data_IF_347690303394
#
_entry.id   IF_347690303394
#
_cell.length_a   1.000
_cell.length_b   1.000
_cell.length_c   1.000
_cell.angle_alpha   90.00
_cell.angle_beta   90.00
_cell.angle_gamma   90.00
#
_symmetry.space_group_name_H-M   'P 1'
#
loop_
_entity.id
_entity.type
_entity.pdbx_description
1 polymer ?
#
# COMPACT_ATOMS: atom_id res chain seq x y z
N UNK A 1 -14.89 -30.21 -5.52
CA UNK A 1 -15.22 -28.81 -5.31
C UNK A 1 -13.83 -28.34 -5.75
N UNK A 2 -14.31 -27.55 -6.64
CA UNK A 2 -13.42 -26.83 -7.37
C UNK A 2 -11.90 -26.01 -6.15
N UNK A 3 -10.61 -26.67 -7.15
CA UNK A 3 -9.48 -25.41 -6.21
C UNK A 3 -9.98 -24.63 -5.81
N UNK A 4 -9.69 -23.79 -4.75
CA UNK A 4 -9.49 -22.33 -4.40
C UNK A 4 -8.75 -21.82 -6.24
N UNK A 5 -7.68 -22.43 -6.35
CA UNK A 5 -6.97 -21.88 -7.61
C UNK A 5 -7.76 -20.87 -8.59
N UNK A 6 -8.14 -22.46 -9.42
CA UNK A 6 -9.49 -23.05 -10.38
C UNK A 6 -10.85 -21.85 -10.03
N UNK A 7 -10.94 -21.47 -8.82
CA UNK A 7 -12.38 -20.64 -8.20
C UNK A 7 -11.05 -19.32 -8.48
N UNK A 8 -10.21 -18.49 -7.85
CA UNK A 8 -9.59 -17.46 -8.33
C UNK A 8 -9.05 -17.11 -9.79
N UNK A 9 -9.01 -18.02 -10.84
CA UNK A 9 -8.82 -17.91 -11.94
C UNK A 9 -10.39 -17.54 -12.60
N UNK A 10 -11.19 -18.35 -12.43
CA UNK A 10 -12.69 -17.70 -12.72
C UNK A 10 -12.66 -16.54 -12.44
N UNK A 11 -12.53 -15.93 -11.02
CA UNK A 11 -13.06 -14.48 -10.64
C UNK A 11 -12.10 -13.63 -11.13
N UNK A 12 -10.70 -13.83 -11.84
CA UNK A 12 -10.28 -12.99 -12.51
C UNK A 12 -10.30 -12.65 -13.62
N UNK A 13 -10.96 -13.87 -14.56
CA UNK A 13 -11.48 -13.74 -16.05
C UNK A 13 -12.76 -12.79 -15.61
N UNK A 14 -13.55 -12.73 -14.48
CA UNK A 14 -14.77 -11.83 -14.37
C UNK A 14 -14.63 -10.29 -14.35
N UNK A 15 -13.75 -10.55 -13.20
CA UNK A 15 -13.28 -9.44 -12.87
C UNK A 15 -11.60 -8.76 -12.93
N UNK A 16 -11.03 -8.27 -14.18
CA UNK A 16 -9.63 -8.58 -14.16
C UNK A 16 -8.53 -7.46 -13.63
N UNK A 17 -9.57 -6.49 -13.31
CA UNK A 17 -9.02 -4.97 -12.19
C UNK A 17 -9.12 -5.72 -10.86
N UNK A 18 -9.45 -6.66 -10.64
CA UNK A 18 -9.52 -7.28 -8.66
C UNK A 18 -8.06 -7.77 -8.55
N UNK A 19 -7.68 -6.93 -7.51
CA UNK A 19 -6.65 -7.22 -6.66
C UNK A 19 -6.22 -9.05 -6.22
N UNK A 20 -4.99 -9.26 -6.39
CA UNK A 20 -5.24 -10.74 -6.17
C UNK A 20 -5.63 -11.43 -4.83
N UNK A 21 -5.07 -10.53 -3.81
CA UNK A 21 -5.88 -10.81 -2.60
C UNK A 21 -7.32 -11.11 -2.20
N UNK A 22 -7.55 -10.17 -2.78
CA UNK A 22 -9.67 -10.17 -2.74
C UNK A 22 -9.96 -11.12 -3.81
N UNK A 23 -9.09 -11.36 -5.11
CA UNK A 23 -9.76 -12.60 -5.39
C UNK A 23 -9.99 -13.80 -4.96
N UNK A 24 -8.40 -13.59 -4.40
CA UNK A 24 -7.97 -15.47 -3.27
C UNK A 24 -9.09 -15.29 -1.98
N UNK A 25 -9.53 -14.10 -1.77
CA UNK A 25 -10.62 -13.79 -0.42
C UNK A 25 -11.63 -13.83 -0.92
N UNK A 26 -12.11 -13.78 -2.05
CA UNK A 26 -13.72 -14.16 -3.01
C UNK A 26 -13.63 -15.38 -2.85
N UNK A 27 -12.73 -16.05 -3.70
CA UNK A 27 -12.54 -17.70 -4.18
C UNK A 27 -12.80 -18.44 -2.45
N UNK A 28 -13.07 -18.41 -1.47
CA UNK A 28 -12.92 -19.16 -0.10
C UNK A 28 -14.52 -18.98 0.00
N UNK A 29 -15.79 -18.01 -0.61
CA UNK A 29 -17.02 -18.09 -0.40
C UNK A 29 -18.00 -19.19 -0.63
N UNK A 30 -18.51 -19.15 -0.07
CA UNK A 30 -19.39 -21.06 -0.45
C UNK A 30 -19.95 -21.72 -1.73
N UNK A 31 -20.16 -20.63 -2.29
CA UNK A 31 -20.97 -20.40 -3.92
C UNK A 31 -19.45 -19.72 -4.58
N UNK A 32 -19.85 -19.95 -5.94
CA UNK A 32 -18.82 -18.76 -7.21
C UNK A 32 -19.75 -17.64 -7.22
N UNK A 33 -21.28 -17.82 -7.29
CA UNK A 33 -22.23 -16.40 -6.85
C UNK A 33 -21.88 -15.94 -5.78
N UNK A 34 -21.81 -16.37 -4.93
CA UNK A 34 -21.52 -15.05 -3.44
C UNK A 34 -20.02 -14.49 -4.14
N UNK A 35 -19.25 -15.39 -4.65
CA UNK A 35 -18.11 -15.23 -4.32
C UNK A 35 -18.31 -13.81 -5.51
N UNK A 36 -19.01 -14.10 -6.52
CA UNK A 36 -19.15 -12.96 -7.81
C UNK A 36 -19.90 -11.81 -7.08
N UNK A 37 -20.93 -12.03 -5.98
CA UNK A 37 -22.08 -10.74 -5.88
C UNK A 37 -21.00 -10.39 -4.60
N UNK A 38 -20.39 -10.58 -3.89
CA UNK A 38 -19.13 -10.32 -3.33
C UNK A 38 -18.02 -9.64 -3.84
N UNK A 39 -17.42 -9.97 -5.03
CA UNK A 39 -16.96 -8.82 -6.02
C UNK A 39 -17.63 -7.75 -6.84
N UNK A 40 -18.90 -7.99 -7.05
CA UNK A 40 -20.16 -6.69 -7.94
C UNK A 40 -20.38 -5.79 -6.85
N UNK A 41 -20.15 -6.06 -5.47
CA UNK A 41 -20.85 -5.23 -4.55
C UNK A 41 -19.23 -4.22 -4.43
N UNK A 42 -18.03 -5.10 -4.83
CA UNK A 42 -16.37 -4.23 -4.74
C UNK A 42 -15.95 -3.65 -5.84
N UNK A 43 -16.41 -4.29 -7.37
CA UNK A 43 -15.95 -3.71 -8.69
C UNK A 43 -17.52 -3.28 -9.36
N UNK A 44 -18.36 -3.44 -8.94
CA UNK A 44 -19.12 -3.06 -9.78
C UNK A 44 -19.69 -4.31 -10.80
N UNK A 45 -20.19 -4.07 -11.86
CA UNK A 45 -21.09 -5.20 -12.56
C UNK A 45 -20.04 -5.01 -13.85
N UNK A 46 -19.01 -5.84 -13.91
CA UNK A 46 -18.32 -5.83 -15.19
C UNK A 46 -18.29 -6.22 -17.09
N UNK A 47 -20.04 -6.50 -16.94
CA UNK A 47 -20.57 -6.18 -18.19
C UNK A 47 -21.15 -4.84 -18.70
N UNK A 48 -20.86 -3.89 -17.93
CA UNK A 48 -21.33 -2.49 -18.33
C UNK A 48 -20.41 -1.41 -17.96
N UNK A 49 -19.14 -1.95 -17.04
CA UNK A 49 -18.51 -0.43 -16.87
C UNK A 49 -16.94 -1.01 -17.10
N UNK A 50 -16.47 -0.22 -18.70
CA UNK A 50 -14.99 -0.28 -18.75
C UNK A 50 -14.43 -0.02 -17.78
N UNK A 51 -13.89 -0.22 -17.14
CA UNK A 51 -12.94 -0.21 -15.89
C UNK A 51 -12.59 1.19 -16.39
N UNK A 52 -12.17 2.06 -15.02
CA UNK A 52 -11.54 3.42 -15.54
C UNK A 52 -10.46 4.09 -15.53
N UNK A 53 -9.52 2.59 -15.89
CA UNK A 53 -8.52 2.60 -16.95
C UNK A 53 -8.29 1.80 -18.29
N UNK A 54 -9.52 2.20 -18.85
CA UNK A 54 -9.71 1.54 -20.08
C UNK A 54 -10.10 2.59 -21.40
N UNK A 55 -9.01 3.43 -21.57
CA UNK A 55 -8.62 4.51 -22.59
C UNK A 55 -8.62 5.79 -22.18
N UNK A 56 -8.27 6.48 -22.90
CA UNK A 56 -8.00 8.11 -22.49
C UNK A 56 -8.76 9.18 -22.78
N UNK A 57 -9.49 9.49 -21.66
CA UNK A 57 -10.45 10.43 -22.64
C UNK A 57 -10.36 11.48 -23.61
N UNK A 58 -11.12 11.21 -24.66
CA UNK A 58 -11.18 12.06 -25.65
C UNK A 58 -11.89 13.51 -25.25
N UNK A 59 -11.34 14.33 -25.16
CA UNK A 59 -11.78 15.92 -25.25
C UNK A 59 -12.62 15.86 -26.29
N UNK A 60 -13.73 16.41 -26.51
CA UNK A 60 -14.96 15.95 -27.28
C UNK A 60 -14.68 17.68 -27.32
N UNK A 61 -14.66 18.02 -28.70
CA UNK A 61 -14.66 18.94 -29.69
C UNK A 61 -15.66 20.40 -28.91
N UNK A 62 -14.64 21.35 -28.78
CA UNK A 62 -15.51 22.66 -28.66
C UNK A 62 -16.82 22.90 -28.89
N UNK A 63 -17.92 23.24 -28.19
CA UNK A 63 -18.94 23.48 -28.63
C UNK A 63 -19.00 24.60 -29.69
N UNK A 64 -19.70 24.46 -31.12
CA UNK A 64 -19.66 25.20 -32.30
C UNK A 64 -20.76 26.20 -31.82
N UNK A 65 -21.71 26.06 -30.84
CA UNK A 65 -22.91 27.44 -30.84
C UNK A 65 -22.50 28.34 -30.02
N UNK A 66 -22.38 29.95 -30.36
CA UNK A 66 -22.19 30.56 -29.63
C UNK A 66 -22.84 30.88 -28.49
N UNK A 67 -24.44 30.63 -28.20
CA UNK A 67 -25.40 30.46 -27.20
C UNK A 67 -24.46 29.38 -25.98
N UNK A 68 -24.20 28.01 -26.24
CA UNK A 68 -23.92 27.02 -25.44
C UNK A 68 -22.48 28.21 -25.01
N UNK A 69 -21.96 28.50 -26.02
CA UNK A 69 -20.41 29.34 -25.26
C UNK A 69 -20.21 30.64 -24.42
N UNK A 70 -21.55 30.88 -24.18
CA UNK A 70 -22.20 32.60 -23.61
C UNK A 70 -22.94 31.59 -21.90
N UNK A 71 -23.62 30.48 -22.35
CA UNK A 71 -23.91 29.34 -21.06
C UNK A 71 -22.81 29.13 -20.30
N UNK A 72 -21.89 28.69 -20.88
CA UNK A 72 -20.67 28.23 -20.24
C UNK A 72 -20.07 29.18 -19.17
N UNK A 73 -20.26 30.35 -20.07
CA UNK A 73 -19.64 31.97 -19.33
C UNK A 73 -20.24 32.63 -18.28
N UNK A 74 -21.31 31.74 -18.24
CA UNK A 74 -22.08 32.67 -17.04
C UNK A 74 -22.14 31.53 -16.63
N UNK A 75 -21.80 30.58 -16.08
CA UNK A 75 -21.87 29.79 -15.00
C UNK A 75 -20.62 29.39 -14.20
N UNK A 76 -19.78 29.96 -15.13
CA UNK A 76 -18.26 29.89 -14.82
C UNK A 76 -17.78 31.59 -13.95
N UNK A 77 -18.62 32.62 -13.81
CA UNK A 77 -18.59 34.21 -13.73
C UNK A 77 -19.46 33.84 -12.10
N UNK A 78 -19.79 33.37 -11.57
CA UNK A 78 -20.27 33.22 -10.26
C UNK A 78 -20.45 32.48 -9.04
N UNK A 79 -19.33 31.95 -8.49
CA UNK A 79 -18.87 31.35 -7.11
C UNK A 79 -17.18 31.16 -6.77
N UNK A 80 -16.37 32.26 -6.38
CA UNK A 80 -15.31 31.67 -5.37
C UNK A 80 -13.95 30.68 -6.18
N UNK A 81 -13.19 31.66 -6.93
CA UNK A 81 -12.21 31.45 -6.47
C UNK A 81 -11.15 31.48 -5.25
N UNK A 82 -11.55 30.66 -4.38
CA UNK A 82 -10.48 30.37 -3.03
C UNK A 82 -10.60 29.03 -2.39
N UNK A 83 -9.57 28.47 -2.17
CA UNK A 83 -8.87 27.55 -1.62
C UNK A 83 -9.07 25.92 -2.26
N UNK A 84 -8.24 25.64 -3.06
CA UNK A 84 -7.89 24.14 -3.35
C UNK A 84 -7.81 23.45 -2.18
N UNK A 85 -8.77 22.25 -1.93
CA UNK A 85 -8.66 21.05 -0.92
C UNK A 85 -7.38 20.76 -0.44
N UNK A 86 -7.00 21.35 0.53
CA UNK A 86 -5.73 20.67 1.46
C UNK A 86 -5.96 19.21 1.45
N UNK A 87 -5.03 18.46 1.36
CA UNK A 87 -5.18 16.98 1.33
C UNK A 87 -4.96 16.77 2.97
N UNK A 88 -5.85 16.58 3.46
CA UNK A 88 -5.58 15.96 5.25
C UNK A 88 -5.55 14.51 5.52
N UNK A 89 -4.34 14.10 5.77
CA UNK A 89 -3.92 12.99 6.02
C UNK A 89 -5.04 12.51 7.59
N UNK A 90 -5.30 12.99 7.91
CA UNK A 90 -5.93 12.96 9.35
C UNK A 90 -8.13 11.93 8.72
N UNK A 91 -7.95 12.69 8.00
CA UNK A 91 -8.91 11.99 7.25
C UNK A 91 -8.75 11.08 6.22
N UNK A 92 -7.95 10.77 5.18
CA UNK A 92 -7.29 9.79 4.91
C UNK A 92 -7.62 8.52 4.72
N UNK A 93 -8.45 7.77 3.98
CA UNK A 93 -8.80 6.11 4.29
C UNK A 93 -9.70 5.98 5.60
N UNK A 94 -10.68 6.90 5.96
CA UNK A 94 -11.26 6.58 7.72
C UNK A 94 -12.48 5.99 7.19
N UNK A 95 -13.11 6.47 6.49
CA UNK A 95 -14.46 6.18 5.76
C UNK A 95 -14.82 5.46 4.70
N UNK A 96 -15.88 4.79 4.76
CA UNK A 96 -15.90 3.83 3.74
C UNK A 96 -16.55 4.74 2.62
N UNK A 97 -16.37 4.80 1.15
CA UNK A 97 -16.49 5.75 0.41
C UNK A 97 -18.37 5.20 -0.45
N UNK A 98 -19.10 6.41 -0.37
CA UNK A 98 -20.65 6.29 -0.86
C UNK A 98 -20.31 5.90 -2.07
N UNK A 99 -19.71 6.29 -3.09
CA UNK A 99 -19.36 5.85 -4.58
C UNK A 99 -18.12 4.38 -4.74
N UNK A 100 -18.49 3.33 -4.70
CA UNK A 100 -17.78 2.25 -5.21
C UNK A 100 -16.91 2.02 -6.15
N UNK A 101 -16.54 3.42 -7.10
CA UNK A 101 -16.29 3.86 -8.60
C UNK A 101 -15.43 4.25 -8.64
N UNK A 102 -14.11 3.65 -9.20
CA UNK A 102 -12.74 4.04 -9.37
C UNK A 102 -12.02 5.07 -8.68
N UNK A 103 -10.53 4.68 -8.90
CA UNK A 103 -9.56 4.96 -8.17
C UNK A 103 -9.27 7.10 -7.89
N UNK A 104 -8.57 6.70 -6.56
CA UNK A 104 -7.91 7.99 -5.91
C UNK A 104 -9.02 8.82 -5.08
N UNK A 105 -9.73 7.93 -4.33
CA UNK A 105 -10.66 8.67 -3.74
C UNK A 105 -10.04 8.64 -2.05
N UNK A 106 -10.57 9.37 -1.51
CA UNK A 106 -10.02 9.97 -0.14
C UNK A 106 -10.64 8.74 1.09
N UNK A 107 -12.01 8.49 0.75
CA UNK A 107 -12.86 7.38 1.32
C UNK A 107 -12.31 6.03 0.87
N UNK A 108 -12.28 4.53 1.96
CA UNK A 108 -11.64 3.34 1.43
C UNK A 108 -12.75 2.72 0.60
N UNK A 109 -12.63 2.08 -0.50
CA UNK A 109 -13.62 1.12 -0.98
C UNK A 109 -13.29 0.12 -0.11
N UNK A 110 -12.69 -1.00 0.55
CA UNK A 110 -12.50 -2.04 0.89
C UNK A 110 -11.42 -2.22 2.12
N UNK A 111 -11.69 -2.90 3.23
CA UNK A 111 -11.21 -3.47 4.35
C UNK A 111 -9.86 -3.28 4.28
N UNK A 112 -8.56 -3.65 2.54
CA UNK A 112 -7.73 -3.87 2.69
C UNK A 112 -7.05 -2.25 2.72
N UNK A 113 -7.77 -1.31 2.17
CA UNK A 113 -7.91 0.14 2.11
C UNK A 113 -7.90 0.87 3.00
N UNK A 114 -9.19 0.04 4.01
CA UNK A 114 -9.39 1.15 5.41
C UNK A 114 -8.10 0.95 6.15
N UNK A 115 -8.30 2.41 6.99
CA UNK A 115 -7.18 2.73 7.77
C UNK A 115 -7.86 3.24 9.35
N UNK A 116 -7.51 2.68 10.39
CA UNK A 116 -8.13 3.38 11.71
C UNK A 116 -7.57 4.73 11.65
N UNK A 117 -8.44 5.61 12.35
CA UNK A 117 -8.41 6.80 13.09
C UNK A 117 -7.25 6.57 14.33
N UNK A 118 -5.69 7.18 14.16
CA UNK A 118 -4.78 6.91 15.13
C UNK A 118 -5.15 7.92 16.34
N UNK A 119 -6.28 9.06 15.93
CA UNK A 119 -6.17 9.61 17.47
C UNK A 119 -7.62 8.84 17.88
N UNK A 120 -8.37 7.82 17.54
CA UNK A 120 -9.37 7.40 18.06
C UNK A 120 -8.72 5.62 18.61
N UNK A 121 -7.87 4.93 17.82
CA UNK A 121 -7.49 3.63 18.06
C UNK A 121 -5.93 3.99 18.01
N UNK A 122 -5.15 3.46 19.13
CA UNK A 122 -4.15 3.52 19.28
C UNK A 122 -3.30 2.53 18.52
N UNK A 123 -2.61 1.99 17.26
CA UNK A 123 -2.21 1.53 16.67
C UNK A 123 -0.89 1.46 16.60
N UNK A 124 0.60 1.19 16.29
CA UNK A 124 1.72 1.17 15.56
C UNK A 124 1.74 1.39 14.11
N UNK A 125 2.67 1.43 13.62
CA UNK A 125 3.30 1.69 12.43
C UNK A 125 3.96 0.43 12.02
N UNK A 126 3.95 -0.92 13.20
CA UNK A 126 4.52 -1.97 13.03
C UNK A 126 3.21 -3.11 12.55
N UNK A 127 3.54 -3.13 11.53
CA UNK A 127 2.48 -4.16 10.53
C UNK A 127 2.27 -5.46 11.89
N UNK A 128 1.04 -5.63 12.02
CA UNK A 128 0.84 -6.80 12.83
C UNK A 128 0.80 -8.38 11.94
N UNK A 129 1.63 -9.45 13.30
CA UNK A 129 2.44 -10.51 12.38
C UNK A 129 1.13 -11.40 12.02
N UNK A 130 0.02 -11.54 12.32
CA UNK A 130 -0.89 -12.24 12.25
C UNK A 130 -1.67 -11.93 10.69
N UNK A 131 -1.26 -10.50 10.38
CA UNK A 131 -1.94 -9.90 8.77
C UNK A 131 -0.39 -9.38 7.79
N UNK A 132 0.21 -9.69 8.30
CA UNK A 132 1.58 -9.68 7.33
C UNK A 132 2.62 -10.64 7.68
N UNK A 133 2.83 -10.90 6.94
CA UNK A 133 4.36 -12.54 6.16
C UNK A 133 4.95 -12.66 5.36
N UNK A 134 5.23 -11.31 5.19
CA UNK A 134 6.09 -10.96 3.80
C UNK A 134 5.10 -10.49 2.91
N UNK A 135 3.82 -10.71 2.78
CA UNK A 135 2.60 -10.05 2.42
C UNK A 135 1.49 -9.58 3.44
N UNK A 136 1.41 -8.76 2.44
CA UNK A 136 -0.32 -8.40 3.48
C UNK A 136 -1.26 -9.17 3.09
N UNK A 137 -2.15 -9.58 4.15
CA UNK A 137 -3.14 -10.41 4.03
C UNK A 137 -4.66 -9.70 4.80
N UNK A 138 -5.75 -10.29 4.73
CA UNK A 138 -6.96 -10.01 5.94
C UNK A 138 -7.06 -9.61 6.78
N UNK A 139 -7.40 -8.50 6.90
CA UNK A 139 -7.13 -7.84 8.33
C UNK A 139 -7.98 -8.75 9.36
N UNK A 140 -8.86 -9.40 9.05
CA UNK A 140 -9.81 -10.41 9.94
C UNK A 140 -9.20 -11.43 10.17
N UNK A 141 -7.94 -11.56 9.70
CA UNK A 141 -6.78 -12.69 10.32
C UNK A 141 -6.47 -12.60 11.85
N UNK A 142 -6.91 -11.37 12.17
CA UNK A 142 -6.27 -10.89 13.23
C UNK A 142 -7.53 -11.22 13.90
N UNK A 143 -7.29 -11.93 15.16
CA UNK A 143 -7.92 -12.02 16.38
C UNK A 143 -8.84 -11.02 17.10
N UNK A 144 -7.41 -9.62 17.51
CA UNK A 144 -7.90 -8.62 18.00
C UNK A 144 -8.56 -7.31 17.11
N UNK A 145 -9.03 -7.94 15.80
CA UNK A 145 -9.85 -6.77 14.99
C UNK A 145 -8.89 -5.82 15.33
N UNK A 146 -10.32 -4.71 15.61
CA UNK A 146 -9.84 -3.28 15.44
C UNK A 146 -9.21 -2.39 16.73
N UNK A 147 -9.21 -3.29 18.10
CA UNK A 147 -8.54 -3.48 19.41
C UNK A 147 -6.72 -3.83 19.18
N UNK A 148 -6.67 -4.06 17.95
CA UNK A 148 -5.15 -4.30 18.01
C UNK A 148 -3.96 -3.41 17.74
N UNK A 149 -3.20 -3.07 18.45
CA UNK A 149 -1.97 -2.35 18.71
C UNK A 149 -0.85 -2.42 17.30
N UNK A 150 -1.41 -3.00 16.28
CA UNK A 150 -0.54 -2.66 15.23
C UNK A 150 -1.07 -2.51 13.87
N UNK A 151 -0.48 -2.13 12.76
CA UNK A 151 -0.84 -1.93 11.30
C UNK A 151 -1.85 -2.86 10.97
N UNK A 152 -3.04 -3.07 10.28
CA UNK A 152 -3.81 -4.20 9.58
C UNK A 152 -3.74 -3.85 7.88
N UNK A 153 -3.03 -2.69 7.77
CA UNK A 153 -3.05 -2.37 6.38
C UNK A 153 -1.85 -1.67 5.87
N UNK A 154 -1.78 -1.78 4.36
CA UNK A 154 -0.63 -0.76 3.85
C UNK A 154 -0.25 0.34 3.95
N UNK A 155 -1.71 0.81 3.88
CA UNK A 155 -2.59 2.42 4.45
C UNK A 155 -2.08 2.75 5.65
N UNK A 156 -2.68 1.97 7.21
CA UNK A 156 -2.37 2.03 8.00
C UNK A 156 -0.67 2.08 8.61
N UNK A 157 -0.19 1.36 8.36
CA UNK A 157 1.88 1.52 8.12
C UNK A 157 2.20 2.63 7.45
N UNK A 158 1.33 2.97 6.44
CA UNK A 158 2.13 4.20 5.96
C UNK A 158 1.77 5.53 6.15
N UNK A 159 0.73 5.73 6.24
CA UNK A 159 0.24 7.24 6.76
C UNK A 159 0.11 7.04 8.30
N UNK A 160 0.24 6.45 9.39
CA UNK A 160 0.46 6.36 10.14
C UNK A 160 1.51 7.85 10.97
N UNK A 161 1.01 8.84 11.83
CA UNK A 161 1.79 9.72 11.92
C UNK A 161 3.12 10.13 12.35
N UNK A 162 3.78 8.70 12.53
CA UNK A 162 4.97 8.39 12.89
C UNK A 162 6.04 8.21 11.49
N UNK A 163 5.11 8.09 10.52
CA UNK A 163 5.92 7.22 9.28
C UNK A 163 5.46 7.89 8.09
N UNK A 164 4.14 8.73 8.06
CA UNK A 164 4.39 9.59 6.81
C UNK A 164 5.02 10.85 6.87
N UNK A 165 5.61 10.87 5.11
CA UNK A 165 6.70 11.75 5.19
C UNK A 165 7.97 11.96 5.77
N UNK A 166 7.97 10.79 5.99
CA UNK A 166 9.50 10.56 6.52
C UNK A 166 10.03 9.48 5.69
N UNK A 167 10.14 8.96 4.58
CA UNK A 167 10.57 8.57 3.45
C UNK A 167 10.61 9.04 2.10
N UNK A 168 11.85 9.37 1.25
CA UNK A 168 11.61 9.54 0.21
C UNK A 168 11.21 8.42 -0.78
N UNK A 169 10.47 9.05 -2.21
CA UNK A 169 9.82 8.82 -2.68
C UNK A 169 10.32 8.18 -4.27
N UNK A 170 11.21 7.01 -4.38
CA UNK A 170 11.19 5.95 -5.26
C UNK A 170 10.60 6.33 -6.57
N UNK A 171 9.27 5.53 -6.76
CA UNK A 171 8.76 6.29 -8.04
C UNK A 171 8.87 7.98 -8.25
N UNK A 172 9.09 8.79 -7.79
CA UNK A 172 8.91 10.44 -7.52
C UNK A 172 10.22 10.32 -8.04
N UNK A 173 11.34 9.77 -7.63
CA UNK A 173 12.54 9.76 -7.99
C UNK A 173 12.63 9.49 -9.51
N UNK A 174 12.22 8.34 -9.61
CA UNK A 174 12.16 7.84 -10.81
C UNK A 174 11.49 8.35 -12.18
N UNK A 175 10.55 9.48 -11.77
CA UNK A 175 10.44 10.57 -12.86
C UNK A 175 8.38 11.18 -12.25
N UNK A 176 7.64 10.01 -12.01
CA UNK A 176 6.20 10.44 -11.73
C UNK A 176 5.13 9.13 -10.70
N UNK A 177 5.20 10.12 -9.57
CA UNK A 177 4.38 9.07 -8.69
C UNK A 177 2.67 9.34 -8.64
N UNK A 178 2.60 8.51 -9.41
CA UNK A 178 0.69 8.30 -9.31
C UNK A 178 -0.21 8.80 -8.11
N UNK A 179 -0.01 8.53 -7.13
CA UNK A 179 -0.15 9.12 -5.90
C UNK A 179 -0.20 10.45 -5.48
N UNK A 180 0.31 11.58 -6.45
CA UNK A 180 0.71 13.43 -6.57
C UNK A 180 0.71 13.59 -5.02
N UNK A 181 0.03 14.17 -4.59
CA UNK A 181 -0.10 14.99 -3.48
C UNK A 181 -0.30 13.69 -2.23
N UNK A 182 -1.43 12.98 -2.35
CA UNK A 182 -1.46 12.23 -1.47
C UNK A 182 -0.80 11.16 -1.44
N UNK A 183 0.48 10.66 -1.77
CA UNK A 183 1.84 10.37 -1.36
C UNK A 183 2.11 10.05 -0.27
N UNK A 184 2.21 8.67 0.45
CA UNK A 184 2.61 9.05 2.00
C UNK A 184 4.61 9.24 1.86
N UNK A 185 5.10 9.15 0.98
CA UNK A 185 6.32 9.35 0.90
C UNK A 185 6.68 10.74 0.37
N UNK A 186 8.03 11.37 0.53
CA UNK A 186 8.37 12.78 0.22
C UNK A 186 8.59 12.47 -1.35
N UNK A 187 8.16 13.97 -1.69
CA UNK A 187 8.98 14.46 -3.47
C UNK A 187 9.37 15.64 -3.45
N UNK A 188 11.09 15.11 -3.45
CA UNK A 188 12.17 15.79 -3.56
C UNK A 188 12.62 16.79 -2.31
N UNK A 189 13.17 17.82 -2.52
CA UNK A 189 13.41 18.47 -1.35
C UNK A 189 12.29 19.73 -0.74
N UNK A 190 11.79 20.00 -1.71
CA UNK A 190 10.79 20.73 -1.70
C UNK A 190 9.60 20.37 -1.55
N UNK A 191 8.68 19.44 -0.50
CA UNK A 191 7.88 18.53 -0.30
C UNK A 191 7.32 19.28 0.70
N UNK A 192 6.18 20.14 0.10
CA UNK A 192 5.27 21.04 0.92
C UNK A 192 4.46 20.76 2.00
N UNK A 193 4.03 19.40 1.49
CA UNK A 193 3.09 18.58 2.04
C UNK A 193 4.30 18.01 3.67
N UNK A 194 5.55 17.18 3.05
CA UNK A 194 6.30 16.99 4.58
C UNK A 194 6.53 18.39 5.01
N UNK A 195 7.20 19.24 4.44
CA UNK A 195 7.44 20.35 5.35
C UNK A 195 6.68 20.49 6.28
N UNK A 196 5.06 20.66 6.19
CA UNK A 196 4.11 21.16 6.40
C UNK A 196 3.95 19.93 7.94
N UNK A 197 3.76 18.54 8.06
CA UNK A 197 3.89 17.72 8.28
C UNK A 197 4.65 17.52 9.52
N UNK A 198 6.09 17.86 9.32
CA UNK A 198 7.09 18.17 10.03
C UNK A 198 6.63 19.12 11.41
N UNK A 199 6.24 20.49 11.03
CA UNK A 199 6.09 21.46 11.69
C UNK A 199 5.09 20.70 12.67
N UNK A 200 3.77 20.22 11.98
CA UNK A 200 2.48 19.71 13.10
C UNK A 200 2.71 18.65 13.61
N UNK A 201 4.03 17.97 13.67
CA UNK A 201 4.91 17.22 14.84
C UNK A 201 5.26 17.64 15.81
N UNK A 202 6.39 18.38 14.79
CA UNK A 202 7.09 19.05 16.10
C UNK A 202 6.32 20.00 16.92
N UNK A 203 5.05 20.87 16.34
CA UNK A 203 3.96 21.28 17.67
C UNK A 203 2.72 20.25 18.78
N UNK A 204 3.20 18.44 17.93
CA UNK A 204 2.30 18.01 18.67
C UNK A 204 3.21 17.48 19.93
N UNK A 205 4.89 17.58 19.52
CA UNK A 205 5.73 16.81 20.37
C UNK A 205 6.64 17.43 21.55
N UNK A 206 5.62 19.22 21.46
CA UNK A 206 5.98 19.99 22.09
C UNK A 206 4.81 20.17 23.82
N UNK A 207 5.69 19.94 24.96
CA UNK A 207 4.65 20.05 26.42
C UNK A 207 4.01 20.94 26.49
N UNK A 208 2.82 20.32 26.51
CA UNK A 208 1.61 22.01 26.65
C UNK A 208 2.05 22.36 27.64
N UNK A 209 2.35 23.80 27.66
CA UNK A 209 3.00 24.90 28.69
C UNK A 209 1.41 25.93 29.45
N UNK A 210 0.99 24.88 30.59
CA UNK A 210 -0.02 25.74 31.29
C UNK A 210 0.75 26.77 31.59
N UNK A 211 -0.04 27.89 31.19
CA UNK A 211 0.28 29.55 31.24
C UNK A 211 0.56 29.29 32.80
N UNK A 212 1.37 30.21 33.32
CA UNK A 212 1.67 30.00 34.77
C UNK A 212 0.77 31.32 35.42
N UNK A 213 -0.20 31.26 35.82
CA UNK A 213 -1.02 31.99 36.83
C UNK A 213 0.06 32.32 38.20
N UNK A 214 0.75 33.42 37.48
CA UNK A 214 1.42 34.07 38.56
C UNK A 214 0.59 34.28 40.24
N UNK A 215 1.24 33.56 41.43
CA UNK A 215 1.21 34.14 42.59
C UNK A 215 3.05 33.63 43.23
N UNK A 216 3.63 33.88 43.80
CA UNK A 216 4.44 33.37 44.61
C UNK A 216 3.99 33.77 46.21
N UNK A 217 4.26 33.02 47.24
CA UNK A 217 5.59 33.70 47.50
C UNK A 217 6.59 32.33 48.08
N UNK A 218 7.67 32.50 47.84
CA UNK A 218 9.00 32.35 48.25
C UNK A 218 9.35 30.98 49.28
N UNK A 219 9.68 30.33 48.95
CA UNK A 219 11.09 29.37 50.13
C UNK A 219 12.08 28.99 49.32
N UNK A 220 13.18 28.80 49.91
CA UNK A 220 14.50 28.86 49.67
C UNK A 220 15.00 27.21 49.15
N UNK A 221 15.95 26.97 48.58
CA UNK A 221 16.91 26.03 48.01
C UNK A 221 17.71 24.55 49.10
N UNK A 222 17.22 24.88 50.58
CA UNK A 222 18.40 24.34 50.92
C UNK A 222 18.06 23.42 52.09
N UNK A 223 16.96 22.98 52.25
CA UNK A 223 16.21 21.70 53.16
C UNK A 223 15.07 21.10 52.78
N UNK A 224 15.23 19.68 52.47
CA UNK A 224 14.73 18.47 52.87
C UNK A 224 15.32 17.49 51.70
N UNK A 225 16.79 17.15 52.01
CA UNK A 225 16.97 15.43 51.70
C UNK A 225 16.67 14.86 52.81
N UNK A 226 15.10 13.97 52.79
CA UNK A 226 14.89 12.48 53.12
C UNK A 226 15.25 11.60 52.62
N UNK A 227 15.86 10.47 52.61
CA UNK A 227 16.33 9.42 51.29
C UNK A 227 15.06 8.51 51.76
N UNK A 228 14.04 8.73 51.02
CA UNK A 228 13.13 7.04 50.28
C UNK A 228 13.56 6.11 49.67
N UNK A 229 13.51 4.99 49.93
CA UNK A 229 13.64 3.50 49.94
C UNK A 229 12.98 3.14 48.16
N UNK A 230 13.36 3.01 47.29
CA UNK A 230 12.03 2.03 45.87
C UNK A 230 11.93 0.84 46.84
N UNK A 231 10.45 0.83 46.02
CA UNK A 231 9.50 0.23 46.46
C UNK A 231 9.71 -1.26 45.69
N UNK A 232 9.57 -2.52 46.07
CA UNK A 232 10.22 -3.75 45.46
C UNK A 232 9.66 -3.91 44.37
N UNK A 233 10.39 -4.56 43.52
CA UNK A 233 10.64 -5.26 42.12
C UNK A 233 10.11 -6.21 41.82
N UNK A 234 8.64 -5.99 41.26
CA UNK A 234 7.87 -7.54 40.86
C UNK A 234 8.49 -8.14 39.71
N UNK A 235 8.87 -9.49 39.99
CA UNK A 235 9.19 -10.37 38.99
C UNK A 235 8.40 -10.18 37.45
N UNK A 236 8.97 -9.84 36.83
CA UNK A 236 9.18 -9.84 35.10
C UNK A 236 10.68 -9.80 34.67
N UNK A 237 11.16 -10.51 34.60
CA UNK A 237 12.30 -10.84 34.01
C UNK A 237 12.69 -10.10 32.29
N UNK A 238 13.56 -9.56 32.05
CA UNK A 238 14.30 -8.97 30.98
C UNK A 238 14.54 -10.14 30.00
N UNK A 239 13.90 -10.52 29.22
CA UNK A 239 14.38 -11.90 28.39
C UNK A 239 13.16 -12.24 27.78
N UNK A 240 12.15 -11.09 26.23
CA UNK A 240 11.44 -11.95 25.12
C UNK A 240 12.50 -10.98 23.74
N UNK A 241 13.71 -10.66 23.95
CA UNK A 241 14.61 -10.62 23.08
C UNK A 241 15.84 -11.66 22.62
N UNK A 242 15.72 -12.42 23.11
CA UNK A 242 16.42 -13.89 22.40
C UNK A 242 15.47 -15.04 23.00
N UNK A 243 14.05 -15.18 22.05
CA UNK A 243 13.85 -16.27 21.56
C UNK A 243 14.29 -16.70 20.45
N UNK A 244 15.68 -17.19 20.20
CA UNK A 244 16.59 -18.14 19.16
C UNK A 244 15.26 -19.46 19.61
N UNK A 245 14.77 -19.39 18.24
CA UNK A 245 14.27 -20.96 17.82
C UNK A 245 15.52 -21.75 18.52
N UNK A 246 15.40 -22.75 19.83
CA UNK A 246 16.42 -23.83 19.65
C UNK A 246 16.47 -24.18 18.26
N UNK A 247 17.82 -24.36 17.80
CA UNK A 247 18.51 -25.55 17.34
C UNK A 247 17.58 -26.54 16.55
N UNK A 248 17.37 -26.11 15.27
CA UNK A 248 16.52 -27.11 14.58
C UNK A 248 17.61 -27.90 13.76
N UNK A 249 17.62 -29.30 14.20
CA UNK A 249 18.02 -30.05 13.97
C UNK A 249 19.35 -30.21 12.77
N UNK A 250 20.45 -30.15 12.90
CA UNK A 250 21.54 -29.77 12.04
C UNK A 250 21.33 -30.81 10.47
N UNK A 251 20.92 -31.48 10.65
CA UNK A 251 20.62 -32.29 9.37
C UNK A 251 19.26 -31.29 8.53
N UNK A 252 18.18 -31.17 9.46
CA UNK A 252 17.48 -30.28 8.95
C UNK A 252 17.09 -28.47 8.40
N UNK A 253 18.48 -28.35 9.45
CA UNK A 253 19.03 -27.15 8.87
C UNK A 253 19.98 -26.94 7.09
N UNK A 254 20.11 -28.17 7.73
CA UNK A 254 21.05 -28.21 6.14
C UNK A 254 20.10 -28.42 4.94
N UNK A 255 18.92 -29.61 5.28
CA UNK A 255 17.69 -29.72 4.13
C UNK A 255 17.38 -28.58 3.70
N UNK A 256 16.81 -27.65 5.36
CA UNK A 256 16.29 -26.05 4.82
C UNK A 256 17.42 -25.51 4.00
N UNK A 257 18.73 -25.29 4.02
CA UNK A 257 19.14 -24.19 3.20
C UNK A 257 19.51 -25.33 1.60
N UNK A 258 19.44 -26.27 1.36
CA UNK A 258 19.28 -27.04 0.06
C UNK A 258 17.85 -26.69 -0.33
N UNK A 259 16.91 -26.76 0.10
CA UNK A 259 15.62 -26.69 0.03
C UNK A 259 15.53 -25.20 -0.87
N UNK A 260 15.96 -23.87 -0.04
CA UNK A 260 16.17 -22.79 -0.59
C UNK A 260 16.48 -22.41 -1.46
N UNK A 261 17.93 -23.52 -1.50
CA UNK A 261 18.98 -23.18 -2.96
C UNK A 261 18.58 -23.96 -4.14
N UNK A 262 18.23 -24.76 -4.05
CA UNK A 262 16.97 -25.15 -5.02
C UNK A 262 15.89 -24.58 -5.56
N UNK A 263 14.92 -23.41 -4.58
CA UNK A 263 14.10 -22.67 -5.18
C UNK A 263 14.48 -21.14 -5.85
N UNK A 264 15.62 -21.09 -5.22
CA UNK A 264 16.58 -19.73 -5.63
C UNK A 264 16.71 -20.04 -7.60
N UNK A 265 17.30 -21.21 -7.70
CA UNK A 265 17.37 -22.14 -8.76
C UNK A 265 16.43 -22.20 -9.52
N UNK A 266 15.20 -22.56 -9.03
CA UNK A 266 14.41 -22.49 -9.89
C UNK A 266 13.64 -21.33 -10.36
N UNK A 267 13.68 -20.69 -9.38
CA UNK A 267 13.23 -19.50 -9.70
C UNK A 267 14.09 -18.05 -10.62
N UNK A 268 15.07 -18.42 -10.88
CA UNK A 268 15.97 -18.19 -11.92
C UNK A 268 15.94 -19.11 -13.36
N UNK A 269 15.29 -19.83 -13.52
CA UNK A 269 15.10 -20.41 -14.77
C UNK A 269 14.07 -19.90 -15.55
N UNK A 270 13.11 -19.16 -14.34
CA UNK A 270 11.97 -18.99 -14.88
C UNK A 270 11.79 -17.28 -15.18
N UNK A 271 10.73 -17.03 -16.30
CA UNK A 271 10.93 -16.02 -16.91
C UNK A 271 10.42 -14.92 -16.07
N UNK A 272 11.00 -13.79 -16.09
CA UNK A 272 11.37 -12.37 -15.55
C UNK A 272 9.68 -11.46 -15.38
N UNK A 273 9.00 -12.35 -17.01
CA UNK A 273 8.04 -11.54 -16.98
C UNK A 273 6.69 -12.24 -16.42
N UNK A 274 6.48 -13.46 -16.73
CA UNK A 274 5.30 -14.44 -16.35
C UNK A 274 5.81 -14.84 -14.74
N UNK A 275 6.45 -15.50 -14.51
CA UNK A 275 6.99 -16.25 -13.17
C UNK A 275 6.52 -17.75 -13.32
N UNK A 276 6.18 -17.94 -14.66
CA UNK A 276 5.47 -19.37 -14.90
C UNK A 276 6.14 -20.15 -16.16
N UNK A 277 6.59 -19.71 -16.56
CA UNK A 277 7.57 -20.51 -17.26
C UNK A 277 8.84 -20.58 -17.88
N UNK A 278 9.44 -21.64 -17.74
CA UNK A 278 11.36 -21.42 -18.08
C UNK A 278 11.29 -20.40 -19.28
N UNK A 279 12.65 -19.93 -19.10
CA UNK A 279 13.10 -19.21 -20.74
C UNK A 279 13.83 -19.86 -21.44
N UNK A 280 13.30 -19.91 -22.50
CA UNK A 280 13.40 -20.42 -23.59
C UNK A 280 13.83 -19.38 -25.42
N UNK A 281 14.17 -17.86 -24.92
CA UNK A 281 14.07 -17.26 -26.13
C UNK A 281 14.98 -15.57 -25.46
N UNK A 282 16.24 -15.57 -26.12
CA UNK A 282 17.30 -15.04 -25.87
C UNK A 282 16.63 -13.72 -26.73
N UNK A 283 17.33 -12.32 -26.45
CA UNK A 283 16.98 -11.08 -27.01
C UNK A 283 18.61 -10.83 -27.62
N UNK A 284 18.73 -10.58 -29.12
CA UNK A 284 19.72 -9.60 -29.94
C UNK A 284 19.82 -8.39 -30.01
N UNK A 285 20.58 -8.00 -29.22
CA UNK A 285 22.15 -8.20 -28.92
C UNK A 285 22.49 -8.13 -27.43
N UNK A 286 21.21 -7.89 -26.27
CA UNK A 286 21.30 -8.18 -25.19
C UNK A 286 21.43 -9.31 -24.24
N UNK A 287 21.34 -10.58 -24.82
CA UNK A 287 21.55 -11.18 -24.32
C UNK A 287 20.29 -12.05 -23.11
N UNK A 288 19.32 -10.98 -22.82
CA UNK A 288 18.41 -11.37 -22.06
C UNK A 288 17.19 -12.37 -22.38
N UNK A 289 17.11 -13.52 -21.41
CA UNK A 289 16.44 -14.56 -21.55
C UNK A 289 14.76 -14.43 -20.91
N UNK A 290 14.03 -14.59 -21.83
CA UNK A 290 12.72 -14.56 -21.43
C UNK A 290 11.71 -15.78 -21.86
N UNK A 291 10.47 -15.88 -21.60
CA UNK A 291 10.07 -17.50 -22.16
C UNK A 291 9.06 -16.25 -23.72
N UNK A 292 8.80 -17.08 -24.91
CA UNK A 292 8.77 -17.13 -26.01
C UNK A 292 7.31 -16.28 -25.86
N UNK A 293 6.31 -16.57 -25.69
CA UNK A 293 4.83 -16.37 -25.11
C UNK A 293 4.86 -15.13 -24.64
N UNK A 294 5.86 -14.54 -23.64
CA UNK A 294 5.51 -13.15 -22.90
C UNK A 294 6.34 -12.45 -24.09
N UNK A 295 7.83 -12.53 -24.67
CA UNK A 295 8.19 -11.95 -25.85
C UNK A 295 7.20 -11.50 -27.00
N UNK A 296 6.36 -12.47 -27.48
CA UNK A 296 5.10 -12.38 -28.59
C UNK A 296 4.11 -11.33 -28.23
N UNK A 297 3.81 -11.48 -26.80
CA UNK A 297 2.36 -10.32 -26.08
C UNK A 297 3.21 -8.82 -26.11
N UNK A 298 4.75 -8.81 -26.12
CA UNK A 298 5.44 -7.56 -25.87
C UNK A 298 5.00 -6.69 -27.21
N UNK A 299 4.16 -5.45 -27.23
CA UNK A 299 4.32 -4.42 -28.22
C UNK A 299 5.55 -3.54 -28.63
N UNK A 300 6.36 -3.83 -28.33
CA UNK A 300 7.78 -2.79 -28.01
C UNK A 300 8.67 -3.54 -28.18
N UNK A 301 9.79 -3.70 -29.45
CA UNK A 301 10.83 -4.04 -29.68
C UNK A 301 12.16 -4.02 -28.06
N UNK A 302 12.04 -3.62 -27.25
CA UNK A 302 12.57 -3.21 -26.37
C UNK A 302 12.99 -4.39 -24.83
N UNK A 303 14.08 -4.23 -24.66
CA UNK A 303 14.24 -5.60 -23.75
C UNK A 303 14.02 -5.02 -22.15
N UNK A 304 12.78 -6.05 -21.61
CA UNK A 304 12.26 -5.71 -20.09
C UNK A 304 13.27 -5.79 -19.12
N UNK A 305 14.07 -6.08 -19.13
CA UNK A 305 15.75 -6.32 -18.28
C UNK A 305 16.70 -4.83 -18.60
N UNK A 306 17.06 -4.85 -19.78
CA UNK A 306 18.14 -3.28 -19.97
C UNK A 306 17.58 -2.36 -20.53
N UNK A 307 15.82 -2.37 -21.21
CA UNK A 307 15.56 -1.37 -21.93
C UNK A 307 16.67 -0.80 -23.31
N UNK A 308 17.50 -1.63 -23.70
CA UNK A 308 17.71 -1.54 -25.11
C UNK A 308 16.79 -2.38 -26.07
N UNK A 309 17.01 -1.15 -27.49
CA UNK A 309 16.32 -1.94 -28.41
C UNK A 309 16.71 -3.63 -29.23
N UNK A 310 16.08 -4.70 -28.89
CA UNK A 310 15.94 -5.99 -29.82
C UNK A 310 15.79 -6.12 -30.69
N UNK A 311 16.44 -6.57 -31.84
CA UNK A 311 16.83 -6.41 -33.51
C UNK A 311 16.04 -7.98 -33.94
N UNK A 312 16.64 -9.04 -32.96
CA UNK A 312 16.54 -10.36 -33.50
C UNK A 312 16.30 -11.19 -32.16
N UNK A 313 15.74 -12.22 -31.79
CA UNK A 313 15.29 -13.51 -30.53
C UNK A 313 15.84 -14.62 -31.18
N UNK A 314 16.47 -15.15 -30.03
CA UNK A 314 16.89 -16.57 -30.47
C UNK A 314 16.03 -17.56 -29.32
N UNK A 315 15.49 -18.65 -30.01
CA UNK A 315 15.05 -19.54 -29.47
C UNK A 315 16.25 -20.46 -28.98
N UNK A 316 16.59 -20.75 -27.67
CA UNK A 316 17.60 -21.19 -26.58
C UNK A 316 17.08 -22.49 -25.88
N UNK A 317 17.48 -23.87 -26.08
CA UNK A 317 17.08 -24.64 -25.12
C UNK A 317 18.57 -24.74 -24.26
N UNK A 318 17.94 -24.65 -23.11
CA UNK A 318 18.33 -24.75 -21.90
C UNK A 318 18.26 -26.38 -21.15
#
# INVERSE_FOLDING_TARGET
MDSIANRVNKLKERFPAGEPHVLEYAARAPTLSDAINYLREIYGNPTSQPSAWAKPLKVSTAPTDPRERARARALESTTEEDSKPEFDVSEYKIKECRNRAGCNCDNYHHEFERRRNPNKTHYSEIPCPNVFNGSWRAPVLCSKGNNCGHSHTVNEASYHPRTYKTKRCLKFDEGTCHYGIKCAYIHGNNDPIAAAWKRKMEMISQPKTSQPVSFAPKVSLASLIQRDEPPPESDLSPSAWTFMPTVKNPVEELNLKMQKRIEELYLKTLCSICYIKEKDTALIPCGHLFCSECLLQTVTAVCPICRRDFRDKLTVFL
#
